data_IF_523694999911
#
_entry.id   IF_523694999911
#
_cell.length_a   1.000
_cell.length_b   1.000
_cell.length_c   1.000
_cell.angle_alpha   90.00
_cell.angle_beta   90.00
_cell.angle_gamma   90.00
#
_symmetry.space_group_name_H-M   'P 1'
#
loop_
_entity.id
_entity.type
_entity.pdbx_description
1 polymer ?
#
# COMPACT_ATOMS: atom_id res chain seq x y z
N UNK A 1 -0.29 17.44 4.95
CA UNK A 1 -1.55 16.59 5.04
C UNK A 1 -1.86 14.99 4.91
N UNK A 2 -2.67 14.49 6.16
CA UNK A 2 -2.52 12.97 5.56
C UNK A 2 -4.30 13.02 5.64
N UNK A 3 -4.57 12.14 4.81
CA UNK A 3 -6.11 11.73 5.25
C UNK A 3 -6.42 10.65 4.86
N UNK A 4 -7.78 10.50 6.17
CA UNK A 4 -7.75 8.98 6.09
C UNK A 4 -9.29 8.09 5.77
N UNK A 5 -9.45 6.97 5.37
CA UNK A 5 -10.86 6.72 5.33
C UNK A 5 -11.04 5.97 6.79
N UNK A 6 -12.58 6.24 6.42
CA UNK A 6 -13.62 6.33 7.88
C UNK A 6 -13.29 4.73 8.54
N UNK A 7 -13.62 4.07 6.94
CA UNK A 7 -13.90 2.45 7.56
C UNK A 7 -12.57 1.88 7.95
N UNK A 8 -11.59 2.01 7.66
CA UNK A 8 -10.24 1.71 7.99
C UNK A 8 -10.21 2.21 9.31
N UNK A 9 -10.31 3.14 9.94
CA UNK A 9 -10.60 4.24 11.14
C UNK A 9 -11.07 3.30 12.19
N UNK A 10 -12.15 2.45 11.58
CA UNK A 10 -12.85 1.81 12.34
C UNK A 10 -12.27 0.03 13.21
N UNK A 11 -11.61 -0.14 12.18
CA UNK A 11 -10.27 -1.22 12.95
C UNK A 11 -9.38 -1.13 13.76
N UNK A 12 -9.58 -1.77 14.51
CA UNK A 12 -8.66 -1.62 16.09
C UNK A 12 -7.14 -2.25 15.05
N UNK A 13 -6.23 -1.40 15.68
CA UNK A 13 -4.39 -2.19 15.36
C UNK A 13 -4.32 -1.71 13.85
N UNK A 14 -5.16 -1.33 12.80
CA UNK A 14 -4.88 -0.46 12.08
C UNK A 14 -4.50 1.20 12.28
N UNK A 15 -2.90 1.29 10.56
CA UNK A 15 -2.68 2.84 10.77
C UNK A 15 -2.97 3.17 9.22
N UNK A 16 -3.02 4.23 8.98
CA UNK A 16 -3.11 3.96 7.44
C UNK A 16 -3.66 5.87 7.07
N UNK A 17 -3.10 6.25 5.69
CA UNK A 17 -3.29 7.61 5.69
C UNK A 17 -2.74 7.77 4.46
N UNK A 18 -3.24 8.71 3.45
CA UNK A 18 -3.12 9.27 2.19
C UNK A 18 -2.47 10.25 1.85
N UNK A 19 -1.36 10.77 1.39
CA UNK A 19 -0.43 11.38 1.76
C UNK A 19 -0.20 12.39 0.67
N UNK A 20 0.06 13.55 0.33
CA UNK A 20 -0.05 14.40 -0.54
C UNK A 20 1.02 14.00 -1.56
N UNK A 21 1.17 13.97 -2.95
CA UNK A 21 1.97 13.77 -4.07
C UNK A 21 3.57 14.88 -3.89
N UNK A 22 4.64 14.53 -3.81
CA UNK A 22 6.30 14.62 -3.52
C UNK A 22 6.62 14.56 -1.93
N UNK A 23 5.67 13.87 -1.15
CA UNK A 23 6.37 13.52 0.24
C UNK A 23 6.96 12.30 -0.33
N UNK A 24 8.33 12.12 0.57
CA UNK A 24 9.39 10.51 0.31
C UNK A 24 8.60 9.75 1.21
N UNK A 25 8.82 8.59 1.11
CA UNK A 25 8.45 7.37 1.97
C UNK A 25 9.53 7.00 2.78
N UNK A 26 9.14 6.77 4.06
CA UNK A 26 10.18 6.24 4.63
C UNK A 26 10.79 4.75 3.85
N UNK A 27 11.50 4.59 4.79
CA UNK A 27 12.66 3.25 4.38
C UNK A 27 11.70 2.20 5.03
N UNK A 28 11.31 2.18 6.01
CA UNK A 28 10.30 1.44 6.34
C UNK A 28 8.92 0.72 6.08
N UNK A 29 8.77 1.18 4.60
CA UNK A 29 7.02 1.61 4.32
C UNK A 29 7.80 0.51 2.87
N UNK A 30 7.44 -0.62 2.73
CA UNK A 30 7.13 -1.32 1.55
C UNK A 30 6.52 -1.00 0.76
N UNK A 31 7.37 -1.24 -0.75
CA UNK A 31 6.57 -0.52 -1.75
C UNK A 31 7.38 -1.28 -3.28
N UNK A 32 6.68 -1.37 -4.37
CA UNK A 32 7.02 -1.73 -5.33
C UNK A 32 7.29 -1.04 -6.13
N UNK A 33 8.21 -1.23 -7.63
CA UNK A 33 8.07 -0.83 -8.97
C UNK A 33 6.76 -0.69 -9.77
N UNK A 34 5.95 0.12 -9.47
CA UNK A 34 4.42 0.11 -10.05
C UNK A 34 5.06 0.37 -11.54
N UNK A 35 3.88 -0.48 -12.41
CA UNK A 35 4.94 -1.25 -13.68
C UNK A 35 2.95 -0.96 -14.69
N UNK A 36 1.64 -0.63 -14.08
CA UNK A 36 0.78 -0.88 -14.61
C UNK A 36 -0.11 -1.96 -14.79
N UNK A 37 0.62 -3.01 -14.13
CA UNK A 37 0.31 -4.33 -13.80
C UNK A 37 -1.14 -4.84 -13.10
N UNK A 38 -1.27 -6.09 -12.57
CA UNK A 38 -1.80 -6.47 -11.58
C UNK A 38 -1.02 -7.37 -10.73
N UNK A 39 0.02 -7.72 -10.53
CA UNK A 39 0.94 -8.72 -9.71
C UNK A 39 0.55 -8.23 -8.10
N UNK A 40 0.73 -8.81 -7.45
CA UNK A 40 0.08 -8.47 -5.97
C UNK A 40 1.52 -9.47 -5.01
N UNK A 41 2.24 -8.97 -3.81
CA UNK A 41 3.52 -9.57 -3.63
C UNK A 41 3.14 -9.15 -2.19
N UNK A 42 3.60 -10.33 -1.22
CA UNK A 42 3.62 -10.45 -0.27
C UNK A 42 5.09 -9.30 0.13
N UNK A 43 4.75 -8.40 1.07
CA UNK A 43 6.29 -7.70 1.27
C UNK A 43 7.01 -8.08 2.37
N UNK A 44 7.05 -9.83 2.86
CA UNK A 44 7.85 -10.24 3.42
C UNK A 44 8.56 -10.93 2.65
N UNK A 45 8.27 -10.91 0.94
CA UNK A 45 9.42 -11.70 -0.04
C UNK A 45 10.12 -10.76 -0.65
N UNK A 46 10.24 -9.21 0.05
CA UNK A 46 10.90 -7.91 -0.79
C UNK A 46 11.86 -7.71 -0.15
N UNK A 47 13.31 -8.34 -0.82
CA UNK A 47 14.36 -7.89 -0.51
C UNK A 47 14.94 -6.42 -0.72
N UNK A 48 14.58 -6.09 -1.37
CA UNK A 48 14.13 -4.15 -1.17
C UNK A 48 13.33 -3.52 -1.69
N UNK A 49 13.01 -2.75 -0.86
CA UNK A 49 11.60 -1.81 -1.59
C UNK A 49 11.89 -0.76 -2.40
N UNK A 50 11.15 -1.04 -3.69
CA UNK A 50 11.26 -0.09 -4.44
C UNK A 50 11.80 -0.74 -6.02
N UNK A 51 11.75 -1.61 -5.76
CA UNK A 51 12.64 -2.66 -6.79
C UNK A 51 12.13 -4.03 -7.65
N UNK A 52 11.00 -4.35 -6.91
CA UNK A 52 10.24 -5.57 -7.50
C UNK A 52 8.76 -5.20 -8.03
N UNK A 53 8.96 -5.50 -9.48
CA UNK A 53 7.81 -4.96 -10.68
C UNK A 53 6.27 -5.54 -10.26
N UNK A 54 5.60 -4.85 -9.08
CA UNK A 54 4.13 -4.71 -8.72
C UNK A 54 3.52 -4.00 -8.72
N UNK A 55 2.09 -4.10 -8.84
CA UNK A 55 1.29 -2.82 -8.41
C UNK A 55 0.33 -2.66 -7.23
N UNK A 56 0.37 -3.70 -6.25
CA UNK A 56 0.30 -4.34 -5.14
C UNK A 56 1.45 -5.46 -4.56
N UNK A 57 1.04 -4.58 -3.01
CA UNK A 57 1.92 -5.12 -2.07
C UNK A 57 0.76 -5.28 -0.35
N UNK A 58 1.09 -6.61 0.49
CA UNK A 58 0.26 -7.28 1.02
C UNK A 58 1.28 -7.32 2.24
N UNK A 59 0.72 -7.33 3.82
CA UNK A 59 1.68 -7.66 4.87
C UNK A 59 0.65 -8.17 5.52
N UNK A 60 1.15 -9.24 6.31
CA UNK A 60 0.38 -10.29 7.56
C UNK A 60 1.10 -10.19 8.28
N UNK A 61 2.17 -9.18 8.75
CA UNK A 61 2.63 -8.75 10.08
C UNK A 61 2.71 -7.01 10.06
N UNK A 62 3.60 -6.70 10.77
CA UNK A 62 3.66 -4.84 11.43
C UNK A 62 4.37 -4.30 10.13
N UNK A 63 4.59 -5.15 8.94
CA UNK A 63 5.41 -4.19 7.97
C UNK A 63 4.38 -3.03 7.33
N UNK A 64 4.91 -1.85 7.28
CA UNK A 64 3.56 -1.17 6.79
C UNK A 64 4.02 -1.08 4.76
N UNK A 65 2.97 -0.73 4.29
CA UNK A 65 2.78 -0.98 2.68
C UNK A 65 2.51 -0.17 2.25
N UNK A 66 2.91 0.54 1.08
CA UNK A 66 2.55 1.94 0.45
C UNK A 66 2.25 1.48 -1.35
N UNK A 67 1.43 2.18 -2.11
CA UNK A 67 1.56 2.74 -3.32
C UNK A 67 1.40 3.56 -3.25
N UNK A 68 1.95 4.22 -4.61
CA UNK A 68 2.04 5.79 -5.41
C UNK A 68 1.04 6.05 -6.53
N UNK A 69 0.47 7.16 -6.46
CA UNK A 69 -0.45 7.26 -7.70
C UNK A 69 -0.35 8.56 -8.13
N UNK A 70 -0.39 9.35 -9.34
CA UNK A 70 -0.38 10.25 -9.54
C UNK A 70 -1.84 10.86 -10.00
N UNK A 71 -2.24 10.04 -10.98
CA UNK A 71 -3.68 9.80 -12.10
C UNK A 71 -5.20 8.93 -11.73
N UNK A 72 -3.77 7.70 -11.14
CA UNK A 72 -4.64 6.44 -10.73
C UNK A 72 -5.37 5.69 -9.16
N UNK A 73 -6.23 5.10 -9.25
CA UNK A 73 -6.65 5.26 -7.81
C UNK A 73 -5.65 4.40 -6.98
N UNK A 74 -5.71 5.07 -5.30
CA UNK A 74 -4.75 4.00 -4.39
C UNK A 74 -6.29 3.66 -4.06
N UNK A 75 -5.26 2.13 -3.62
CA UNK A 75 -6.52 1.06 -2.82
C UNK A 75 -5.97 0.67 -1.61
N UNK A 76 -6.27 1.13 -0.77
CA UNK A 76 -5.97 0.59 0.63
C UNK A 76 -6.83 -0.04 1.08
N UNK A 77 -6.73 -1.76 1.91
CA UNK A 77 -7.35 -2.62 2.13
C UNK A 77 -6.84 -3.24 3.51
N UNK A 78 -8.29 -3.67 4.65
CA UNK A 78 -7.24 -4.56 5.69
C UNK A 78 -8.77 -5.48 6.01
N UNK A 79 -8.00 -6.76 6.07
CA UNK A 79 -8.86 -7.80 7.10
C UNK A 79 -9.36 -7.32 8.23
N UNK A 80 -11.08 -7.68 8.53
CA UNK A 80 -11.73 -7.40 9.75
C UNK A 80 -10.96 -7.50 11.21
N UNK A 81 -10.19 -8.31 10.73
CA UNK A 81 -8.88 -8.45 12.39
C UNK A 81 -8.02 -7.53 12.03
N UNK A 82 -8.02 -7.13 11.49
CA UNK A 82 -6.25 -6.02 11.56
C UNK A 82 -5.30 -6.96 10.89
N UNK A 83 -4.97 -8.03 10.48
CA UNK A 83 -3.98 -9.23 10.32
C UNK A 83 -2.96 -8.75 9.30
N UNK A 84 -4.14 -8.74 8.03
CA UNK A 84 -3.45 -8.34 7.16
C UNK A 84 -3.97 -6.81 6.40
N UNK A 85 -2.83 -6.34 5.64
CA UNK A 85 -3.27 -4.76 5.21
C UNK A 85 -2.90 -5.18 3.80
N UNK A 86 -3.30 -4.43 2.86
CA UNK A 86 -2.66 -4.68 1.29
C UNK A 86 -3.13 -2.61 0.63
N UNK A 87 -1.86 -2.35 0.01
CA UNK A 87 -2.11 -1.39 -0.61
C UNK A 87 -1.98 -1.44 -2.22
N UNK A 88 -3.05 -1.21 -3.15
CA UNK A 88 -2.85 -1.35 -4.59
C UNK A 88 -2.91 0.13 -5.25
N UNK A 89 -2.38 -0.14 -6.48
CA UNK A 89 -2.16 0.76 -7.58
C UNK A 89 -3.40 0.62 -8.49
N UNK A 90 -4.83 1.18 -8.29
CA UNK A 90 -5.67 0.57 -9.75
C UNK A 90 -5.50 1.61 -10.97
N UNK A 91 -4.91 1.18 -11.60
CA UNK A 91 -4.88 1.88 -13.21
C UNK A 91 -5.99 1.91 -14.02
N UNK A 92 -6.25 2.64 -14.59
CA UNK A 92 -7.41 2.69 -15.56
C UNK A 92 -7.87 1.23 -16.31
N UNK A 93 -6.29 0.71 -16.93
CA UNK A 93 -6.63 -0.71 -17.66
C UNK A 93 -5.99 -2.08 -16.70
N UNK A 94 -6.08 -1.70 -15.43
CA UNK A 94 -5.56 -2.73 -14.87
C UNK A 94 -6.42 -3.16 -13.18
#
# INVERSE_FOLDING_TARGET
MTVQADILKAIEGIEHGFQQAGQALSERIFHCRQVHGAEIVDARSLSESGRHAADGVFSEGPLAVAVVTADCLPILMSSRDGRVVAALHGGWQG
#
